data_IF_342559444398
#
_entry.id   IF_342559444398
#
_cell.length_a   1.000
_cell.length_b   1.000
_cell.length_c   1.000
_cell.angle_alpha   90.00
_cell.angle_beta   90.00
_cell.angle_gamma   90.00
#
_symmetry.space_group_name_H-M   'P 1'
#
loop_
_entity.id
_entity.type
_entity.pdbx_description
1 polymer ?
#
# COMPACT_ATOMS: atom_id res chain seq x y z
N UNK A 1 16.06 3.95 14.05
CA UNK A 1 16.09 2.46 13.60
C UNK A 1 15.37 2.16 12.22
N UNK A 2 16.03 1.11 11.66
CA UNK A 2 15.49 1.04 10.45
C UNK A 2 14.57 -0.57 9.97
N UNK A 3 14.75 -1.27 11.53
CA UNK A 3 12.94 -2.54 11.36
C UNK A 3 12.08 -2.28 11.93
N UNK A 4 11.03 -2.81 11.11
CA UNK A 4 9.53 -2.61 11.60
C UNK A 4 9.27 -3.09 13.06
N UNK A 5 9.22 -2.64 13.76
CA UNK A 5 8.66 -2.92 15.19
C UNK A 5 7.28 -3.01 15.65
N UNK A 6 6.61 -4.49 15.36
CA UNK A 6 6.05 -5.13 15.24
C UNK A 6 5.12 -5.64 17.22
N UNK A 7 3.59 -5.43 16.93
CA UNK A 7 2.89 -6.52 18.11
C UNK A 7 2.42 -7.18 17.33
N UNK A 8 2.06 -8.68 17.68
CA UNK A 8 1.08 -9.31 16.98
C UNK A 8 0.20 -10.09 17.48
N UNK A 9 -0.99 -10.36 17.78
CA UNK A 9 -2.44 -11.08 18.90
C UNK A 9 -3.26 -10.54 18.65
N UNK A 10 -4.75 -11.24 19.02
CA UNK A 10 -5.78 -10.86 19.23
C UNK A 10 -5.79 -10.08 20.95
N UNK A 11 -6.35 -9.10 20.84
CA UNK A 11 -6.28 -7.97 21.69
C UNK A 11 -5.36 -7.31 22.26
N UNK A 12 -4.13 -7.21 21.44
CA UNK A 12 -3.26 -6.65 21.70
C UNK A 12 -2.89 -4.83 21.65
N UNK A 13 -3.92 -4.03 21.14
CA UNK A 13 -4.73 -2.72 21.10
C UNK A 13 -4.54 -2.83 22.31
N UNK A 14 -5.59 -3.29 22.99
CA UNK A 14 -5.39 -2.46 24.67
C UNK A 14 -4.88 -2.41 25.40
N UNK A 15 -3.41 -2.64 25.25
CA UNK A 15 -2.19 -2.04 25.54
C UNK A 15 -1.35 -0.74 25.20
N UNK A 16 -1.97 -0.20 24.22
CA UNK A 16 -1.39 0.87 23.65
C UNK A 16 -1.50 2.17 24.70
N UNK A 17 -2.26 2.50 25.52
CA UNK A 17 -2.54 3.24 26.81
C UNK A 17 -1.46 2.90 27.61
N UNK A 18 -0.84 1.75 27.97
CA UNK A 18 -0.09 1.91 28.92
C UNK A 18 1.42 2.03 27.70
N UNK A 19 1.43 1.76 26.43
CA UNK A 19 2.87 1.69 26.15
C UNK A 19 2.87 3.56 25.75
N UNK A 20 2.14 4.00 25.73
CA UNK A 20 1.94 5.72 25.37
C UNK A 20 2.22 6.37 27.02
N UNK A 21 1.71 5.78 28.22
CA UNK A 21 2.32 5.64 29.57
C UNK A 21 3.79 5.77 30.04
N UNK A 22 4.53 4.48 29.32
CA UNK A 22 5.70 4.11 29.57
C UNK A 22 6.42 5.01 28.74
N UNK A 23 5.73 5.57 27.11
CA UNK A 23 6.86 6.48 26.81
C UNK A 23 6.83 7.92 27.23
N UNK A 24 5.94 7.91 28.23
CA UNK A 24 5.87 9.36 29.05
C UNK A 24 5.22 10.49 28.19
N UNK A 25 4.10 9.49 27.14
CA UNK A 25 3.30 11.07 26.18
C UNK A 25 2.15 11.58 27.49
N UNK A 26 2.26 12.62 27.06
CA UNK A 26 0.88 13.78 27.75
C UNK A 26 -0.03 14.12 26.68
N UNK A 27 -0.06 14.43 25.81
CA UNK A 27 -0.57 14.82 24.39
C UNK A 27 -0.65 14.24 23.14
N UNK A 28 -1.60 13.33 22.83
CA UNK A 28 -1.57 12.23 22.14
C UNK A 28 -3.01 13.03 20.39
N UNK A 29 -1.77 12.83 19.19
CA UNK A 29 -3.27 12.96 18.24
C UNK A 29 -3.29 11.38 17.71
N UNK A 30 -4.56 11.26 18.30
CA UNK A 30 -5.31 10.02 17.71
C UNK A 30 -5.96 10.15 16.02
N UNK A 31 -5.68 10.07 14.98
CA UNK A 31 -5.83 9.92 13.90
C UNK A 31 -6.85 8.39 13.60
N UNK A 32 -8.01 9.26 12.60
CA UNK A 32 -9.00 8.15 12.40
C UNK A 32 -9.80 8.62 11.02
N UNK A 33 -10.77 8.05 10.47
CA UNK A 33 -11.83 8.47 9.63
C UNK A 33 -13.97 8.39 10.13
N UNK A 34 -14.17 8.91 9.98
CA UNK A 34 -15.57 8.99 10.25
C UNK A 34 -16.28 7.32 10.06
N UNK A 35 -15.53 6.68 8.76
CA UNK A 35 -16.66 5.62 8.80
C UNK A 35 -16.09 4.10 9.97
N UNK A 36 -14.81 4.47 10.62
CA UNK A 36 -14.00 3.90 11.28
C UNK A 36 -14.83 4.32 13.11
N UNK A 37 -14.75 5.61 13.17
CA UNK A 37 -14.89 6.45 14.67
C UNK A 37 -15.48 5.64 15.58
N UNK A 38 -16.85 4.69 15.17
CA UNK A 38 -17.85 4.25 16.21
C UNK A 38 -17.96 2.58 16.02
N UNK A 39 -16.63 2.07 15.39
CA UNK A 39 -16.02 0.63 15.26
C UNK A 39 -15.28 0.06 16.14
N UNK A 40 -15.03 -1.02 16.45
CA UNK A 40 -14.66 -1.89 17.68
C UNK A 40 -13.01 -1.72 17.87
N UNK A 41 -12.08 -1.18 16.55
CA UNK A 41 -11.05 -1.13 16.51
C UNK A 41 -10.73 0.34 17.14
N UNK A 42 -11.09 1.62 16.88
CA UNK A 42 -11.39 2.35 17.49
C UNK A 42 -11.42 2.31 19.02
N UNK A 43 -12.92 1.87 19.29
CA UNK A 43 -13.17 2.23 20.96
C UNK A 43 -12.31 0.98 21.37
N UNK A 44 -11.37 0.31 21.16
CA UNK A 44 -10.06 -0.55 21.58
C UNK A 44 -8.77 0.12 22.22
N UNK A 45 -8.52 1.25 21.20
CA UNK A 45 -7.78 2.16 21.32
C UNK A 45 -8.57 3.13 22.67
N UNK A 46 -9.90 3.72 22.36
CA UNK A 46 -10.20 4.96 23.11
C UNK A 46 -10.34 4.43 24.57
N UNK A 47 -10.74 2.95 24.82
CA UNK A 47 -11.27 2.70 26.07
C UNK A 47 -9.48 2.28 26.64
N UNK A 48 -8.57 1.80 26.00
CA UNK A 48 -6.94 1.93 26.67
C UNK A 48 -6.38 3.39 27.24
N UNK A 49 -6.80 4.22 26.27
CA UNK A 49 -6.37 5.60 26.50
C UNK A 49 -6.89 6.39 27.63
N UNK A 50 -8.22 5.87 27.99
CA UNK A 50 -9.22 6.13 29.11
C UNK A 50 -8.29 5.55 30.22
N UNK A 51 -8.49 4.43 30.20
CA UNK A 51 -7.81 3.54 31.54
C UNK A 51 -6.75 3.34 31.93
N UNK A 52 -5.92 4.59 30.96
CA UNK A 52 -4.63 4.47 31.75
C UNK A 52 -4.55 6.05 31.74
N UNK A 53 -5.37 7.20 32.14
CA UNK A 53 -5.74 8.35 31.97
C UNK A 53 -4.97 9.02 31.11
N UNK A 54 -4.89 8.40 29.36
CA UNK A 54 -3.92 9.34 28.69
C UNK A 54 -5.03 10.53 28.03
N UNK A 55 -4.20 11.90 27.84
CA UNK A 55 -4.85 12.70 27.48
C UNK A 55 -4.82 12.91 26.17
N UNK A 56 -5.68 12.89 24.83
CA UNK A 56 -5.72 12.84 23.57
C UNK A 56 -6.67 13.96 22.80
N UNK A 57 -6.49 14.09 21.63
CA UNK A 57 -7.53 14.76 20.62
C UNK A 57 -7.46 14.16 19.62
N UNK A 58 -8.81 13.80 19.22
CA UNK A 58 -9.07 13.33 18.09
C UNK A 58 -9.14 13.81 17.03
N UNK A 59 -8.58 13.07 15.52
CA UNK A 59 -8.70 13.85 13.99
C UNK A 59 -9.32 12.95 13.46
N UNK A 60 -10.55 12.37 13.03
CA UNK A 60 -11.48 11.85 12.24
C UNK A 60 -12.05 12.21 10.95
N UNK A 61 -11.53 13.11 10.37
CA UNK A 61 -11.70 13.96 9.27
C UNK A 61 -10.91 13.22 8.48
N UNK A 62 -10.29 11.94 8.29
CA UNK A 62 -9.23 11.45 7.47
C UNK A 62 -10.51 11.40 5.94
N UNK A 63 -9.88 11.45 4.87
CA UNK A 63 -10.10 10.80 3.76
C UNK A 63 -9.67 9.98 3.18
N UNK A 64 -10.89 8.48 2.64
CA UNK A 64 -10.49 7.46 2.28
C UNK A 64 -9.92 7.97 0.60
N UNK A 65 -8.42 7.18 0.25
CA UNK A 65 -7.76 8.36 -0.61
C UNK A 65 -7.67 9.68 -0.29
N UNK A 66 -6.72 10.07 0.54
CA UNK A 66 -6.48 10.97 0.78
C UNK A 66 -5.95 11.88 -0.39
N UNK A 67 -6.31 13.17 -0.65
CA UNK A 67 -5.74 14.50 -1.12
C UNK A 67 -4.61 15.13 -0.64
N UNK A 68 -3.74 15.46 -1.67
CA UNK A 68 -3.29 16.88 -0.98
C UNK A 68 -3.78 18.09 -0.16
N UNK A 69 -5.17 18.50 -0.33
CA UNK A 69 -5.90 19.14 0.71
C UNK A 69 -6.38 18.55 1.96
N UNK A 70 -6.48 17.12 1.78
CA UNK A 70 -6.65 16.46 3.30
C UNK A 70 -5.66 16.18 4.04
N UNK A 71 -4.46 16.34 3.41
CA UNK A 71 -3.03 16.17 3.92
C UNK A 71 -2.84 17.29 4.99
N UNK A 72 -3.30 18.67 3.83
CA UNK A 72 -3.06 19.99 4.19
C UNK A 72 -3.77 20.21 5.45
N UNK A 73 -4.90 19.69 5.81
CA UNK A 73 -6.04 20.09 7.08
C UNK A 73 -5.38 19.56 8.05
N UNK A 74 -5.04 17.77 7.80
CA UNK A 74 -4.44 16.98 9.05
C UNK A 74 -3.07 17.51 9.10
N UNK A 75 -2.39 18.41 8.53
CA UNK A 75 -1.11 18.67 9.19
C UNK A 75 -0.90 20.29 9.94
N UNK A 76 -2.23 20.90 9.32
CA UNK A 76 -2.86 21.98 10.02
C UNK A 76 -3.19 21.65 12.35
N UNK A 77 -3.54 20.52 11.60
CA UNK A 77 -4.25 20.34 13.16
C UNK A 77 -3.56 20.22 13.75
N UNK A 78 -2.52 18.88 13.23
CA UNK A 78 -1.11 18.66 14.37
C UNK A 78 0.13 20.29 14.36
N UNK A 79 -0.02 20.44 13.88
CA UNK A 79 0.67 22.16 13.89
C UNK A 79 -0.11 22.45 15.40
N UNK A 80 -1.09 22.72 15.59
CA UNK A 80 -1.71 23.32 16.44
C UNK A 80 -1.96 22.64 17.46
N UNK A 81 -1.86 21.24 17.48
CA UNK A 81 -2.21 20.99 18.85
C UNK A 81 -1.02 20.46 19.52
N UNK A 82 0.18 20.45 19.24
CA UNK A 82 1.26 20.46 19.74
C UNK A 82 1.49 18.92 21.04
N UNK A 83 1.23 18.56 19.71
CA UNK A 83 1.33 16.22 19.86
C UNK A 83 3.07 16.20 20.29
N UNK A 84 2.66 15.18 21.58
CA UNK A 84 4.25 14.45 21.58
C UNK A 84 4.18 13.24 21.15
N UNK A 85 3.04 12.57 20.74
CA UNK A 85 2.55 11.13 19.99
C UNK A 85 2.05 10.90 19.29
N UNK A 86 1.86 9.94 18.54
CA UNK A 86 0.04 9.83 17.59
C UNK A 86 0.03 8.54 17.83
N UNK A 87 -1.54 8.45 17.39
CA UNK A 87 -1.74 7.26 16.87
C UNK A 87 -2.72 7.33 15.84
N UNK A 88 -2.22 6.32 14.92
CA UNK A 88 -3.50 6.05 13.90
C UNK A 88 -4.08 4.41 14.13
N UNK A 89 -5.45 4.78 13.68
CA UNK A 89 -6.32 3.76 13.46
C UNK A 89 -7.47 3.84 12.56
N UNK A 90 -6.83 3.05 11.30
CA UNK A 90 -7.39 2.91 10.13
C UNK A 90 -6.78 1.97 9.04
N UNK A 91 -7.22 2.42 7.84
CA UNK A 91 -6.15 1.68 6.75
C UNK A 91 -5.46 2.29 6.05
N UNK A 92 -5.03 2.12 5.32
CA UNK A 92 -3.22 3.32 4.39
C UNK A 92 -3.61 4.49 4.33
N UNK A 93 -5.12 4.90 4.10
CA UNK A 93 -5.25 6.65 3.87
C UNK A 93 -5.08 6.91 5.72
N UNK A 94 -5.66 6.57 6.78
CA UNK A 94 -5.50 7.22 8.52
C UNK A 94 -3.62 6.84 8.49
N UNK A 95 -2.99 6.23 8.17
CA UNK A 95 -1.80 5.94 8.98
C UNK A 95 -0.99 6.40 7.91
N UNK A 96 -1.01 6.95 6.35
CA UNK A 96 -0.46 7.91 5.83
C UNK A 96 -0.79 9.43 5.81
N UNK A 97 -2.28 9.91 5.90
CA UNK A 97 -2.40 11.32 6.67
C UNK A 97 -1.32 11.36 8.39
N UNK A 98 -1.73 10.28 8.66
CA UNK A 98 -0.72 10.72 10.09
C UNK A 98 0.25 11.21 9.89
N UNK A 99 1.36 10.06 8.79
CA UNK A 99 2.74 9.90 9.08
C UNK A 99 2.83 11.41 8.25
N UNK A 100 2.06 11.84 7.43
CA UNK A 100 2.34 12.99 7.16
C UNK A 100 1.99 14.26 8.27
N UNK A 101 1.19 14.30 8.59
CA UNK A 101 0.80 15.02 9.67
C UNK A 101 2.09 14.97 10.80
N UNK A 102 2.63 14.43 11.40
CA UNK A 102 3.64 13.97 12.22
C UNK A 102 5.15 14.81 11.11
N UNK A 103 5.42 13.95 10.20
CA UNK A 103 6.44 15.26 9.94
C UNK A 103 6.43 16.36 9.19
N UNK A 104 5.69 17.01 9.16
CA UNK A 104 5.10 18.48 9.00
C UNK A 104 5.10 19.04 10.07
N UNK A 105 4.34 18.90 11.22
CA UNK A 105 4.27 19.23 12.56
C UNK A 105 5.83 19.51 13.07
N UNK A 106 6.65 18.18 12.94
CA UNK A 106 8.06 18.16 13.05
C UNK A 106 9.30 18.96 11.94
N UNK A 107 8.28 19.05 11.21
CA UNK A 107 9.19 20.90 10.39
C UNK A 107 8.27 21.61 10.22
N UNK A 108 7.93 22.85 11.27
CA UNK A 108 6.87 23.91 10.68
C UNK A 108 7.57 24.51 9.43
N UNK A 109 8.49 24.77 9.02
CA UNK A 109 9.11 25.83 8.63
C UNK A 109 9.20 25.20 6.79
N UNK A 110 8.82 23.94 6.57
CA UNK A 110 8.77 23.39 5.19
C UNK A 110 7.72 23.73 4.41
N UNK A 111 7.93 23.42 3.25
CA UNK A 111 6.92 23.52 2.43
C UNK A 111 6.08 22.30 2.01
N UNK A 112 5.01 22.57 2.05
CA UNK A 112 4.20 20.81 1.36
C UNK A 112 4.90 20.13 0.12
N UNK A 113 5.39 20.42 -0.60
CA UNK A 113 6.64 19.57 -1.89
C UNK A 113 7.63 19.52 -1.38
N UNK A 114 8.30 19.97 -0.24
CA UNK A 114 9.64 19.99 0.02
C UNK A 114 9.93 18.71 0.43
N UNK A 115 9.29 17.76 0.78
CA UNK A 115 9.23 16.33 1.46
C UNK A 115 8.49 15.15 -0.25
N UNK A 116 7.66 15.68 -0.61
CA UNK A 116 7.26 14.93 -1.92
C UNK A 116 7.94 14.46 -2.61
N UNK A 117 8.09 13.33 -3.18
CA UNK A 117 9.33 12.98 -4.16
C UNK A 117 8.91 13.14 -5.81
N UNK A 118 10.07 13.90 -5.99
CA UNK A 118 10.85 14.03 -7.81
C UNK A 118 9.95 13.41 -7.99
N UNK A 119 9.82 13.68 -9.50
CA UNK A 119 10.17 15.19 -9.76
C UNK A 119 8.80 15.63 -10.10
N UNK A 120 7.89 15.82 -9.32
CA UNK A 120 5.92 15.98 -8.53
C UNK A 120 6.63 17.23 -7.78
N UNK A 121 7.43 16.74 -6.08
CA UNK A 121 7.84 17.25 -5.39
C UNK A 121 9.43 17.51 -5.38
N UNK A 122 9.84 18.03 -4.39
CA UNK A 122 11.82 18.45 -4.00
C UNK A 122 12.15 17.11 -3.76
N UNK A 123 11.52 16.34 -2.84
CA UNK A 123 12.48 14.99 -2.14
C UNK A 123 13.08 15.02 -1.41
N UNK A 124 13.26 15.93 -0.74
CA UNK A 124 14.14 16.68 0.09
C UNK A 124 14.19 15.25 1.18
N UNK A 125 15.40 14.92 1.53
CA UNK A 125 15.57 13.87 2.82
C UNK A 125 14.85 14.61 4.41
N UNK A 126 14.35 13.55 5.05
CA UNK A 126 13.46 13.70 6.09
C UNK A 126 14.77 13.74 7.38
N UNK A 127 15.45 14.99 7.74
CA UNK A 127 16.85 14.83 8.37
C UNK A 127 15.89 15.47 10.09
N UNK A 128 14.77 15.85 10.38
CA UNK A 128 14.26 15.86 11.82
C UNK A 128 13.88 14.93 12.26
N UNK A 129 13.62 15.17 14.01
CA UNK A 129 13.21 14.14 14.69
C UNK A 129 11.90 14.15 14.63
N UNK A 130 11.37 12.85 14.28
CA UNK A 130 9.53 13.08 14.09
C UNK A 130 9.33 12.39 15.54
N UNK A 131 8.06 12.31 16.04
CA UNK A 131 7.09 12.22 17.30
C UNK A 131 7.26 10.63 17.39
N UNK A 132 6.80 9.81 18.22
CA UNK A 132 6.89 8.50 18.34
C UNK A 132 4.99 8.17 17.53
N UNK A 133 5.03 7.23 16.66
CA UNK A 133 3.63 6.64 16.04
C UNK A 133 3.46 5.40 16.17
N UNK A 134 2.25 5.31 16.53
CA UNK A 134 1.71 3.76 17.14
C UNK A 134 0.69 3.84 15.65
N UNK A 135 0.88 2.68 14.37
CA UNK A 135 -0.46 2.39 13.95
C UNK A 135 -0.91 1.01 14.46
N UNK A 136 -1.98 1.56 13.99
CA UNK A 136 -3.23 -0.10 14.39
C UNK A 136 -4.11 -0.04 12.73
N UNK A 137 -3.20 -0.97 11.74
CA UNK A 137 -4.01 -1.05 10.60
C UNK A 137 -5.10 -2.09 11.24
N UNK A 138 -6.55 -2.11 10.13
CA UNK A 138 -7.67 -1.68 10.22
C UNK A 138 -8.45 -2.42 8.65
N UNK A 139 -7.13 -2.57 7.95
CA UNK A 139 -7.55 -3.44 6.45
C UNK A 139 -6.40 -4.04 6.31
N UNK A 140 -5.84 -5.11 5.63
CA UNK A 140 -5.43 -6.46 5.42
C UNK A 140 -4.90 -5.66 4.20
N UNK A 141 -3.91 -5.07 3.76
CA UNK A 141 -3.51 -4.49 2.20
C UNK A 141 -2.27 -3.86 2.23
N UNK A 142 -2.23 -2.60 2.65
CA UNK A 142 -1.25 -1.89 2.43
C UNK A 142 -0.19 -1.73 3.29
N UNK A 143 0.00 -2.75 4.10
CA UNK A 143 1.38 -2.77 4.98
C UNK A 143 1.84 -1.68 5.76
N UNK A 144 1.21 0.00 5.73
CA UNK A 144 1.71 0.90 5.93
C UNK A 144 1.84 1.32 7.12
N UNK A 145 1.85 0.47 8.48
CA UNK A 145 2.12 0.28 9.46
C UNK A 145 3.33 0.18 9.57
N UNK A 146 4.23 -1.02 8.43
CA UNK A 146 5.71 -1.48 8.32
C UNK A 146 6.40 -0.07 7.56
N UNK A 147 6.21 0.16 6.72
CA UNK A 147 6.57 1.29 5.20
C UNK A 147 6.61 2.43 5.76
N UNK A 148 7.43 3.32 4.96
CA UNK A 148 7.96 4.68 5.14
C UNK A 148 7.43 5.30 4.11
N UNK A 149 6.65 5.42 3.84
CA UNK A 149 5.36 6.00 2.25
C UNK A 149 4.22 6.55 3.03
N UNK A 150 4.31 7.56 2.46
CA UNK A 150 3.11 8.10 2.26
C UNK A 150 1.91 8.63 1.05
N UNK A 151 1.18 7.90 0.91
CA UNK A 151 0.29 8.30 -0.65
C UNK A 151 -0.70 9.12 -0.50
N UNK A 152 -0.94 10.10 -1.45
CA UNK A 152 -1.75 11.06 -1.99
C UNK A 152 -2.37 11.28 -3.15
N UNK A 153 -3.54 11.75 -3.77
CA UNK A 153 -4.07 12.28 -4.94
C UNK A 153 -3.57 13.43 -4.85
N UNK A 154 -3.07 13.88 -5.56
CA UNK A 154 -2.57 15.07 -6.50
C UNK A 154 -3.27 16.10 -7.36
N UNK A 155 -4.03 16.46 -6.96
CA UNK A 155 -5.81 16.78 -7.22
C UNK A 155 -5.15 17.67 -8.92
N UNK A 156 -4.18 18.51 -8.34
CA UNK A 156 -3.84 19.53 -9.65
C UNK A 156 -3.13 18.81 -11.31
N UNK A 157 -2.46 17.44 -11.05
CA UNK A 157 -2.15 16.91 -11.85
C UNK A 157 -3.04 15.66 -12.13
N UNK A 158 -3.92 15.49 -11.04
CA UNK A 158 -4.90 14.39 -11.41
C UNK A 158 -4.00 13.12 -11.03
N UNK A 159 -2.49 12.68 -10.58
CA UNK A 159 -2.18 11.59 -10.73
C UNK A 159 -1.93 11.70 -8.84
N UNK A 160 -1.83 10.13 -8.63
CA UNK A 160 -1.10 9.70 -6.85
C UNK A 160 0.65 10.41 -6.85
N UNK A 161 0.44 10.32 -5.62
CA UNK A 161 2.62 10.69 -5.43
C UNK A 161 2.40 10.77 -4.23
N UNK A 162 3.71 11.10 -3.47
CA UNK A 162 3.48 10.58 -1.85
C UNK A 162 5.48 10.93 -1.44
N UNK A 163 5.43 10.91 -0.32
CA UNK A 163 6.22 11.09 0.76
C UNK A 163 6.94 9.31 0.53
N UNK A 164 8.11 9.34 0.78
CA UNK A 164 8.99 8.38 0.93
C UNK A 164 10.16 8.43 1.62
N UNK A 165 9.96 8.13 2.96
CA UNK A 165 11.78 8.55 3.81
C UNK A 165 11.24 6.93 5.19
N UNK A 166 12.43 6.45 4.80
CA UNK A 166 12.09 5.55 6.37
C UNK A 166 12.34 6.56 7.72
N UNK A 167 12.43 7.55 7.91
CA UNK A 167 12.05 7.99 8.67
C UNK A 167 10.73 8.57 9.44
N UNK A 168 9.80 8.66 8.54
CA UNK A 168 8.23 8.48 8.71
C UNK A 168 7.63 6.94 9.15
N UNK A 169 8.32 6.35 8.90
CA UNK A 169 8.34 4.72 9.26
C UNK A 169 7.47 5.08 10.91
N UNK A 170 6.20 4.34 11.10
CA UNK A 170 5.73 3.90 12.64
C UNK A 170 6.86 3.59 13.70
N UNK A 171 6.67 3.99 14.56
CA UNK A 171 7.60 3.10 15.80
C UNK A 171 7.14 1.85 16.29
N UNK A 172 5.56 1.69 15.97
CA UNK A 172 5.34 0.52 16.60
C UNK A 172 4.28 0.52 15.60
N UNK A 173 4.01 -0.84 14.96
CA UNK A 173 2.61 -1.26 14.07
C UNK A 173 2.09 -2.30 15.39
N UNK A 174 0.73 -2.15 15.15
CA UNK A 174 -0.41 -3.21 15.61
C UNK A 174 -0.88 -3.83 15.36
N UNK A 175 -0.77 -5.43 15.00
CA UNK A 175 -1.55 -5.99 13.89
C UNK A 175 -2.24 -7.15 15.24
N UNK A 176 -3.64 -6.75 15.26
CA UNK A 176 -4.62 -7.28 15.80
C UNK A 176 -5.58 -7.96 14.96
N UNK A 177 -5.21 -9.16 14.79
CA UNK A 177 -6.44 -10.00 14.40
C UNK A 177 -7.79 -9.18 14.01
N UNK A 178 -8.60 -8.79 15.45
CA UNK A 178 -9.72 -8.91 15.38
C UNK A 178 -10.06 -7.48 14.53
N UNK A 179 -9.81 -6.81 14.37
CA UNK A 179 -9.71 -5.54 13.55
C UNK A 179 -10.07 -5.50 12.24
N UNK A 180 -9.58 -6.82 11.61
CA UNK A 180 -10.16 -7.28 10.21
C UNK A 180 -11.70 -8.19 10.17
N UNK A 181 -12.43 -7.94 11.39
CA UNK A 181 -13.31 -8.94 11.67
C UNK A 181 -14.55 -7.96 10.91
N UNK A 182 -14.70 -6.46 11.08
CA UNK A 182 -15.14 -5.71 10.42
C UNK A 182 -14.83 -5.23 9.25
N UNK A 183 -14.45 -5.47 8.18
CA UNK A 183 -14.14 -5.48 7.30
C UNK A 183 -15.15 -5.96 6.44
N UNK A 184 -15.74 -5.01 5.27
CA UNK A 184 -16.58 -5.55 4.17
C UNK A 184 -15.83 -6.40 3.33
N UNK A 185 -16.65 -7.48 2.46
CA UNK A 185 -16.09 -8.12 1.42
C UNK A 185 -15.28 -7.52 0.19
N UNK A 186 -15.97 -6.43 -0.37
CA UNK A 186 -15.17 -6.11 -1.32
C UNK A 186 -13.89 -4.75 -0.78
N UNK A 187 -14.29 -4.39 0.46
CA UNK A 187 -12.87 -4.02 1.05
C UNK A 187 -11.85 -5.24 1.31
N UNK A 188 -12.05 -6.71 1.29
CA UNK A 188 -11.04 -7.20 1.86
C UNK A 188 -10.81 -7.84 0.55
N UNK A 189 -11.39 -8.05 -0.72
CA UNK A 189 -10.83 -8.44 -1.74
C UNK A 189 -10.18 -7.57 -2.36
N UNK A 190 -10.08 -5.85 -2.19
CA UNK A 190 -9.47 -5.04 -2.77
C UNK A 190 -7.90 -4.92 -2.46
N UNK A 191 -8.41 -4.77 -0.54
CA UNK A 191 -7.41 -5.28 0.05
C UNK A 191 -6.04 -6.24 -0.08
N UNK A 192 -6.88 -7.47 -0.59
CA UNK A 192 -5.83 -8.68 -0.54
C UNK A 192 -5.17 -8.69 -1.99
N UNK A 193 -5.81 -8.43 -3.40
CA UNK A 193 -5.41 -7.76 -4.35
C UNK A 193 -4.13 -6.91 -4.26
N UNK A 194 -4.15 -5.80 -3.06
CA UNK A 194 -2.60 -5.14 -3.16
C UNK A 194 -1.84 -5.69 -2.62
N UNK A 195 -1.99 -6.64 -1.68
CA UNK A 195 -1.01 -7.73 -0.91
C UNK A 195 -0.35 -8.68 -1.98
N UNK A 196 -1.29 -9.29 -3.04
CA UNK A 196 -0.74 -10.00 -4.09
C UNK A 196 0.28 -9.43 -4.89
N UNK A 197 -0.38 -8.40 -5.37
CA UNK A 197 0.21 -7.64 -6.11
C UNK A 197 2.26 -7.02 -5.58
N UNK A 198 1.72 -6.20 -4.38
CA UNK A 198 3.16 -6.45 -3.38
C UNK A 198 4.10 -7.42 -3.57
N UNK A 199 3.28 -8.59 -3.47
CA UNK A 199 4.13 -9.93 -3.31
C UNK A 199 4.98 -10.25 -4.40
N UNK A 200 4.26 -10.08 -5.47
CA UNK A 200 4.96 -10.20 -7.02
C UNK A 200 5.55 -9.42 -7.31
N UNK A 201 5.41 -8.03 -7.26
CA UNK A 201 6.04 -6.85 -8.12
C UNK A 201 7.51 -7.05 -6.91
N UNK A 202 7.50 -6.93 -5.74
CA UNK A 202 8.92 -7.10 -4.94
C UNK A 202 9.72 -8.36 -5.28
N UNK A 203 9.38 -9.27 -5.41
CA UNK A 203 9.81 -10.35 -5.93
C UNK A 203 10.42 -10.46 -7.41
N UNK A 204 9.29 -9.84 -8.12
CA UNK A 204 10.48 -9.55 -9.48
C UNK A 204 10.97 -8.44 -9.92
N UNK A 205 10.76 -7.25 -8.87
CA UNK A 205 11.22 -6.14 -9.25
C UNK A 205 13.22 -6.57 -9.63
N UNK A 206 13.07 -5.53 -10.21
CA UNK A 206 14.74 -5.10 -10.79
C UNK A 206 15.93 -5.15 -9.43
N UNK A 207 16.67 -5.95 -9.97
CA UNK A 207 17.50 -6.81 -8.63
C UNK A 207 18.40 -5.23 -8.12
N UNK A 208 18.52 -5.78 -7.12
CA UNK A 208 19.48 -5.20 -6.49
C UNK A 208 20.81 -4.24 -6.94
N UNK A 209 21.24 -4.74 -7.41
CA UNK A 209 22.38 -4.95 -7.70
C UNK A 209 22.52 -4.77 -8.97
N UNK A 210 21.56 -4.67 -10.17
CA UNK A 210 21.78 -4.21 -11.30
C UNK A 210 21.16 -2.78 -10.98
N UNK A 211 20.44 -1.70 -9.85
CA UNK A 211 19.43 -0.75 -10.12
C UNK A 211 21.38 0.73 -10.00
N UNK A 212 20.97 1.16 -10.73
CA UNK A 212 22.55 2.07 -11.29
C UNK A 212 21.43 3.83 -11.54
N UNK A 213 22.45 4.63 -11.32
CA UNK A 213 23.73 5.02 -10.50
C UNK A 213 23.41 4.54 -8.92
N UNK A 214 24.43 4.17 -8.44
CA UNK A 214 24.52 3.59 -7.12
C UNK A 214 24.73 6.14 -6.61
N UNK A 215 23.87 6.41 -5.58
CA UNK A 215 23.68 7.56 -5.68
C UNK A 215 25.53 7.71 -4.52
N UNK A 216 25.54 9.24 -4.81
CA UNK A 216 26.84 9.25 -4.06
C UNK A 216 26.95 9.10 -2.51
N UNK A 217 26.08 9.52 -1.92
CA UNK A 217 25.43 9.43 -0.66
C UNK A 217 24.67 8.51 -0.51
N UNK A 218 24.94 7.92 0.80
CA UNK A 218 24.15 6.61 0.98
C UNK A 218 22.32 7.66 1.90
N UNK A 219 22.41 8.34 1.99
CA UNK A 219 21.29 9.49 2.24
C UNK A 219 20.29 9.78 1.43
N UNK A 220 20.93 9.98 -0.03
CA UNK A 220 20.03 9.91 -1.13
C UNK A 220 19.64 8.39 -1.28
N UNK A 221 19.52 7.07 -1.07
CA UNK A 221 19.27 6.36 -1.24
C UNK A 221 18.09 6.38 -1.32
N UNK A 222 17.19 5.69 -2.51
CA UNK A 222 15.72 5.76 -2.39
C UNK A 222 15.01 4.51 -1.49
N UNK A 223 14.10 4.77 -1.06
CA UNK A 223 13.42 3.98 -0.17
C UNK A 223 13.57 2.23 -0.39
N UNK A 224 12.93 2.36 -1.65
CA UNK A 224 13.68 0.92 -2.08
C UNK A 224 14.65 0.45 -2.77
N UNK A 225 15.11 -0.45 -2.48
CA UNK A 225 16.57 -1.34 -3.35
C UNK A 225 16.54 -1.68 -4.64
N UNK A 226 15.29 -2.73 -5.20
CA UNK A 226 15.29 -3.90 -6.08
C UNK A 226 15.21 -5.28 -5.54
N UNK A 227 14.94 -6.13 -5.96
CA UNK A 227 14.70 -7.47 -5.79
C UNK A 227 15.85 -7.58 -4.77
N UNK A 228 15.36 -8.53 -3.66
CA UNK A 228 16.65 -9.07 -2.71
C UNK A 228 16.27 -10.02 -2.10
N UNK A 229 17.48 -11.00 -1.67
CA UNK A 229 17.36 -11.84 -1.19
C UNK A 229 16.68 -12.02 0.74
N UNK A 230 16.61 -11.08 1.53
CA UNK A 230 15.86 -10.17 2.60
C UNK A 230 14.87 -10.02 2.58
N UNK A 231 14.28 -9.39 0.96
CA UNK A 231 13.03 -9.14 1.15
C UNK A 231 12.34 -10.61 -0.03
N UNK A 232 12.84 -11.10 -0.14
CA UNK A 232 12.44 -12.52 -1.06
C UNK A 232 11.48 -13.30 -0.02
N UNK A 233 12.30 -13.26 1.27
CA UNK A 233 11.90 -14.08 2.31
C UNK A 233 10.61 -13.34 2.54
N UNK A 234 10.51 -12.46 2.94
CA UNK A 234 8.70 -11.48 3.04
C UNK A 234 8.04 -11.76 2.03
N UNK A 235 8.53 -11.75 0.97
CA UNK A 235 7.40 -11.67 -0.62
C UNK A 235 7.16 -13.06 -0.68
N UNK A 236 7.87 -13.98 -0.52
CA UNK A 236 7.53 -15.18 -1.14
C UNK A 236 6.38 -16.17 0.07
N UNK A 237 6.60 -15.54 1.24
CA UNK A 237 5.86 -16.05 2.24
C UNK A 237 4.44 -15.38 2.15
N UNK A 238 4.69 -13.45 1.83
CA UNK A 238 3.21 -13.39 1.93
C UNK A 238 2.32 -13.68 0.88
N UNK A 239 2.58 -14.15 -0.50
CA UNK A 239 2.54 -14.59 -1.61
C UNK A 239 1.75 -16.50 -1.53
N UNK A 240 2.44 -17.35 -0.90
CA UNK A 240 2.43 -18.01 0.14
C UNK A 240 0.59 -18.07 1.01
N UNK A 241 0.41 -17.28 1.34
CA UNK A 241 -0.39 -16.65 2.72
C UNK A 241 -1.66 -16.37 1.75
N UNK A 242 -1.69 -15.79 0.53
CA UNK A 242 -2.06 -15.19 -0.20
C UNK A 242 -3.09 -15.92 -1.18
N UNK A 243 -1.95 -17.35 -1.53
CA UNK A 243 -2.85 -18.44 -2.25
C UNK A 243 -3.70 -18.75 -1.39
N UNK A 244 -3.23 -19.25 -0.29
CA UNK A 244 -3.80 -20.14 0.94
C UNK A 244 -5.57 -19.83 1.47
N UNK A 245 -5.27 -18.18 1.88
CA UNK A 245 -6.36 -17.43 2.35
C UNK A 245 -6.83 -16.52 1.96
N UNK A 246 -6.65 -15.89 0.70
CA UNK A 246 -7.28 -14.63 0.52
C UNK A 246 -9.02 -15.18 -0.26
N UNK A 247 -8.74 -16.31 -0.69
CA UNK A 247 -10.33 -16.73 -1.31
C UNK A 247 -11.23 -16.81 -0.13
N UNK A 248 -10.46 -17.61 1.26
CA UNK A 248 -11.38 -17.89 2.41
C UNK A 248 -11.58 -16.77 2.86
N UNK A 249 -10.97 -15.89 3.10
CA UNK A 249 -10.99 -14.25 3.98
C UNK A 249 -12.12 -13.65 3.12
N UNK A 250 -11.87 -13.64 1.48
CA UNK A 250 -13.40 -12.85 0.81
C UNK A 250 -14.54 -13.74 1.34
N UNK A 251 -14.92 -15.16 0.96
CA UNK A 251 -16.24 -15.92 0.96
C UNK A 251 -16.34 -15.89 2.07
N UNK A 252 -16.09 -16.06 3.57
CA UNK A 252 -16.63 -15.98 4.48
C UNK A 252 -16.00 -15.09 5.56
N UNK A 253 -16.55 -14.07 5.93
CA UNK A 253 -16.05 -13.10 6.92
C UNK A 253 -16.12 -13.67 8.22
N UNK A 254 -16.83 -14.62 8.64
CA UNK A 254 -16.95 -15.52 10.32
C UNK A 254 -15.15 -16.13 10.46
N UNK A 255 -14.32 -16.50 8.87
CA UNK A 255 -12.90 -17.19 8.88
C UNK A 255 -11.94 -16.43 9.48
N UNK A 256 -12.20 -16.56 10.79
CA UNK A 256 -11.08 -15.99 11.85
C UNK A 256 -9.68 -16.14 11.63
N UNK A 257 -9.35 -17.09 10.99
CA UNK A 257 -7.98 -17.99 10.57
C UNK A 257 -7.65 -16.85 9.62
N UNK A 258 -8.68 -17.29 8.13
CA UNK A 258 -8.10 -16.79 7.03
C UNK A 258 -7.95 -14.99 7.57
N UNK A 259 -8.90 -14.49 7.61
CA UNK A 259 -8.68 -12.89 7.94
C UNK A 259 -7.37 -12.54 9.08
N UNK A 260 -7.25 -13.20 10.13
CA UNK A 260 -6.15 -13.15 10.75
C UNK A 260 -4.61 -13.15 10.02
N UNK A 261 -4.08 -14.26 9.10
CA UNK A 261 -3.46 -14.74 8.18
C UNK A 261 -3.21 -13.78 7.06
N UNK A 262 -4.32 -13.10 6.78
CA UNK A 262 -4.39 -11.93 5.42
C UNK A 262 -3.88 -10.68 5.92
N UNK A 263 -4.22 -10.30 7.37
CA UNK A 263 -3.71 -9.71 8.20
C UNK A 263 -2.10 -9.26 8.38
N UNK A 264 -1.74 -10.27 8.65
CA UNK A 264 -0.24 -10.91 8.61
C UNK A 264 0.33 -10.41 7.54
N UNK A 265 -0.27 -11.01 6.21
CA UNK A 265 0.22 -11.09 4.92
C UNK A 265 0.40 -9.97 4.19
N UNK A 266 -0.23 -8.89 4.53
CA UNK A 266 -0.43 -7.27 4.30
C UNK A 266 0.77 -6.80 4.97
N UNK A 267 1.33 -6.91 6.66
CA UNK A 267 2.40 -6.72 7.12
C UNK A 267 3.38 -7.43 6.49
N UNK A 268 4.17 -8.43 6.06
CA UNK A 268 4.77 -9.15 5.64
C UNK A 268 5.33 -8.61 4.08
N UNK A 269 4.12 -8.64 3.55
CA UNK A 269 4.46 -7.84 2.12
C UNK A 269 4.52 -6.40 2.36
N UNK A 270 4.32 -5.67 3.12
CA UNK A 270 4.62 -4.64 3.75
C UNK A 270 6.31 -4.37 4.21
N UNK A 271 6.69 -5.52 4.65
CA UNK A 271 8.23 -6.00 5.20
C UNK A 271 9.21 -5.86 3.98
N UNK A 272 8.66 -6.97 3.13
CA UNK A 272 9.44 -6.90 1.89
C UNK A 272 9.52 -5.98 0.83
N UNK A 273 7.81 -5.33 0.26
CA UNK A 273 7.95 -4.18 -0.82
C UNK A 273 9.01 -3.18 -0.28
N UNK A 274 8.69 -2.87 1.33
CA UNK A 274 9.53 -1.30 1.92
C UNK A 274 10.86 -1.46 1.55
N UNK A 275 11.54 -2.60 1.37
CA UNK A 275 12.81 -2.59 1.30
C UNK A 275 12.91 -2.81 -0.92
N UNK A 276 12.46 -3.94 -1.22
CA UNK A 276 12.71 -4.09 -2.56
C UNK A 276 12.07 -3.18 -3.56
N UNK A 277 10.67 -2.49 -3.32
CA UNK A 277 9.55 -1.98 -3.85
C UNK A 277 8.84 -2.80 -4.86
N UNK A 278 8.01 -1.75 -5.44
CA UNK A 278 7.38 -2.78 -6.59
C UNK A 278 7.40 -1.86 -7.76
N UNK A 279 6.61 -2.09 -8.97
CA UNK A 279 6.81 -1.56 -10.09
C UNK A 279 5.56 -1.36 -10.62
N UNK A 280 5.31 -1.68 -12.22
CA UNK A 280 4.32 -1.38 -13.31
C UNK A 280 3.14 -1.60 -12.87
N UNK A 281 2.95 -2.86 -12.01
CA UNK A 281 1.44 -2.49 -11.81
C UNK A 281 1.16 -1.43 -10.77
N UNK A 282 2.18 -1.01 -9.92
CA UNK A 282 1.64 0.25 -9.21
C UNK A 282 1.46 1.54 -9.82
N UNK A 283 2.81 1.18 -10.68
CA UNK A 283 2.93 2.68 -11.54
C UNK A 283 1.95 2.76 -12.37
N UNK A 284 0.92 1.96 -13.14
CA UNK A 284 0.32 2.16 -13.77
C UNK A 284 -1.10 2.14 -13.32
N UNK A 285 -1.54 1.59 -11.96
CA UNK A 285 -2.72 2.35 -11.11
C UNK A 285 -2.68 3.55 -10.82
N UNK A 286 -1.45 4.37 -11.02
CA UNK A 286 -2.07 6.09 -10.09
C UNK A 286 -2.50 6.52 -11.52
N UNK A 287 -2.55 6.85 -12.60
CA UNK A 287 -3.65 7.39 -13.67
C UNK A 287 -4.92 6.44 -13.74
N UNK A 288 -5.44 5.19 -13.03
CA UNK A 288 -6.51 4.03 -13.06
C UNK A 288 -6.86 4.80 -12.04
N UNK A 289 -6.12 5.15 -10.78
CA UNK A 289 -6.80 5.88 -9.88
C UNK A 289 -7.43 7.17 -10.31
N UNK A 290 -6.50 7.66 -10.40
CA UNK A 290 -6.47 9.50 -10.46
C UNK A 290 -6.86 10.16 -11.44
N UNK A 291 -7.72 9.46 -12.90
CA UNK A 291 -8.34 9.46 -13.74
C UNK A 291 -9.87 8.75 -13.48
N UNK A 292 -10.39 8.24 -12.65
CA UNK A 292 -11.65 7.67 -12.22
C UNK A 292 -12.59 8.70 -12.46
N UNK A 293 -13.89 8.13 -13.43
CA UNK A 293 -14.60 9.15 -14.52
C UNK A 293 -16.17 8.75 -12.66
N UNK A 294 -16.75 7.58 -13.27
CA UNK A 294 -17.74 7.15 -12.92
C UNK A 294 -17.83 6.05 -12.01
N UNK A 295 -16.71 5.30 -11.58
CA UNK A 295 -16.85 3.49 -10.70
C UNK A 295 -16.97 4.19 -9.40
N UNK A 296 -17.58 3.52 -8.83
CA UNK A 296 -18.18 3.34 -7.52
C UNK A 296 -18.13 2.36 -6.81
N UNK A 297 -17.30 1.90 -6.39
CA UNK A 297 -16.72 0.19 -6.01
C UNK A 297 -18.33 -0.13 -4.58
N UNK A 298 -19.10 -1.43 -4.85
CA UNK A 298 -19.35 -1.71 -4.20
C UNK A 298 -18.86 -1.79 -2.21
N UNK A 299 -19.80 -1.51 -1.42
CA UNK A 299 -18.93 -1.88 0.05
C UNK A 299 -18.40 -0.39 0.30
N UNK A 300 -17.73 0.61 -0.60
CA UNK A 300 -17.18 1.72 0.16
C UNK A 300 -18.18 2.73 0.66
N UNK A 301 -18.28 3.44 1.25
CA UNK A 301 -19.03 4.31 1.93
C UNK A 301 -17.89 5.76 1.62
N UNK A 302 -18.41 6.21 0.39
CA UNK A 302 -17.43 7.44 -0.11
C UNK A 302 -18.67 8.29 -0.92
N UNK A 303 -18.45 9.68 -0.80
CA UNK A 303 -19.01 10.49 -2.03
C UNK A 303 -18.76 11.14 -3.14
N UNK A 304 -17.78 10.27 -3.46
CA UNK A 304 -17.15 10.79 -4.85
C UNK A 304 -16.91 9.23 -5.78
N UNK A 305 -16.51 9.50 -6.93
CA UNK A 305 -15.76 8.38 -8.02
C UNK A 305 -14.79 7.95 -7.00
N UNK A 306 -14.44 6.62 -7.65
CA UNK A 306 -13.32 5.98 -6.63
C UNK A 306 -12.94 4.33 -7.35
N UNK A 307 -12.22 4.45 -7.80
CA UNK A 307 -11.31 3.19 -7.99
C UNK A 307 -10.11 2.64 -6.72
N UNK A 308 -10.32 1.47 -6.02
CA UNK A 308 -9.72 1.54 -5.54
C UNK A 308 -8.16 0.73 -5.54
N UNK A 309 -7.24 1.20 -4.58
CA UNK A 309 -6.24 1.15 -4.84
C UNK A 309 -5.78 0.07 -5.86
N UNK A 310 -5.90 -1.05 -4.68
CA UNK A 310 -5.71 -2.69 -5.32
C UNK A 310 -6.42 -3.11 -6.43
N UNK A 311 -7.55 -2.51 -6.49
CA UNK A 311 -8.06 -3.06 -7.65
C UNK A 311 -7.47 -2.30 -9.06
N UNK A 312 -7.41 -0.98 -8.72
CA UNK A 312 -6.69 -0.42 -9.90
C UNK A 312 -4.72 -1.32 -10.33
N UNK A 313 -4.68 -1.78 -8.88
CA UNK A 313 -3.02 -2.35 -9.32
C UNK A 313 -3.40 -3.78 -10.00
N UNK A 314 -4.73 -4.38 -9.68
CA UNK A 314 -4.45 -5.86 -10.13
C UNK A 314 -4.81 -5.89 -11.36
N UNK A 315 -5.75 -4.75 -11.88
CA UNK A 315 -5.63 -5.10 -13.05
C UNK A 315 -5.61 -5.19 -14.26
N UNK A 316 -3.63 -4.62 -13.88
CA UNK A 316 -2.78 -4.69 -15.11
C UNK A 316 -1.69 -6.05 -14.92
N UNK A 317 -2.29 -6.66 -13.86
CA UNK A 317 -0.94 -7.34 -13.44
C UNK A 317 -1.05 -8.84 -14.57
N UNK A 318 -1.59 -9.53 -14.92
CA UNK A 318 -1.62 -10.22 -16.21
C UNK A 318 -0.83 -9.43 -17.22
N UNK A 319 -1.12 -8.80 -17.86
CA UNK A 319 0.23 -8.29 -18.63
C UNK A 319 1.38 -7.74 -18.16
N UNK A 320 1.44 -6.85 -17.05
CA UNK A 320 2.84 -6.49 -16.81
C UNK A 320 3.76 -8.27 -16.31
N UNK A 321 3.22 -9.08 -15.91
CA UNK A 321 3.78 -9.94 -15.95
C UNK A 321 3.84 -10.89 -17.14
N UNK A 322 3.07 -10.91 -17.70
CA UNK A 322 3.42 -11.14 -19.43
C UNK A 322 4.78 -10.80 -19.84
N UNK A 323 4.97 -9.58 -19.87
CA UNK A 323 6.04 -8.51 -20.12
C UNK A 323 7.09 -8.74 -19.75
N UNK A 324 6.97 -8.37 -17.95
CA UNK A 324 8.40 -8.36 -16.97
C UNK A 324 8.96 -10.40 -17.37
N UNK A 325 8.54 -11.13 -17.75
CA UNK A 325 8.86 -12.43 -17.35
C UNK A 325 10.34 -12.65 -17.81
N UNK A 326 10.69 -11.98 -19.44
CA UNK A 326 11.45 -12.54 -19.74
C UNK A 326 13.06 -12.20 -19.02
N UNK A 327 13.00 -11.62 -17.82
CA UNK A 327 14.21 -11.09 -17.25
C UNK A 327 14.37 -11.95 -16.07
N UNK A 328 13.07 -12.51 -15.79
CA UNK A 328 13.37 -13.20 -14.37
C UNK A 328 12.62 -14.59 -14.41
N UNK A 329 12.48 -15.62 -15.34
CA UNK A 329 11.04 -16.18 -15.44
C UNK A 329 10.96 -17.74 -14.57
N UNK A 330 12.38 -17.83 -13.82
CA UNK A 330 12.44 -18.90 -13.14
C UNK A 330 11.49 -18.24 -11.70
N UNK A 331 11.48 -17.07 -11.17
CA UNK A 331 10.71 -16.05 -10.20
C UNK A 331 9.36 -15.79 -10.64
N UNK A 332 8.86 -15.80 -12.04
CA UNK A 332 7.53 -15.99 -12.09
C UNK A 332 7.50 -17.63 -12.25
N UNK A 333 7.68 -18.54 -12.74
CA UNK A 333 7.42 -19.82 -12.62
C UNK A 333 7.04 -20.00 -11.01
N UNK A 334 7.83 -20.21 -10.02
CA UNK A 334 7.98 -19.78 -8.82
C UNK A 334 6.51 -19.36 -8.00
N UNK A 335 6.41 -17.96 -8.50
CA UNK A 335 4.66 -17.47 -8.09
C UNK A 335 3.94 -18.19 -8.96
N UNK A 336 3.97 -18.20 -10.04
CA UNK A 336 3.00 -19.14 -10.87
C UNK A 336 2.31 -20.78 -9.79
N UNK A 337 3.56 -21.59 -9.69
CA UNK A 337 3.35 -22.68 -8.94
C UNK A 337 2.96 -22.52 -7.66
N UNK A 338 3.27 -21.48 -7.11
CA UNK A 338 2.78 -20.99 -4.93
C UNK A 338 1.33 -20.51 -5.48
N UNK A 339 0.51 -19.67 -6.86
CA UNK A 339 -0.64 -19.64 -6.84
C UNK A 339 -0.93 -20.87 -7.33
N UNK A 340 -0.32 -22.08 -7.96
CA UNK A 340 -1.53 -23.32 -7.96
C UNK A 340 -1.62 -23.83 -9.53
N UNK A 341 -0.45 -22.91 -10.01
CA UNK A 341 -0.08 -23.47 -11.28
C UNK A 341 0.71 -25.07 -11.33
N UNK A 342 0.72 -25.66 -12.30
CA UNK A 342 1.58 -26.75 -12.53
C UNK A 342 2.54 -26.61 -13.61
N UNK A 343 3.90 -26.47 -12.80
CA UNK A 343 5.10 -26.06 -13.85
C UNK A 343 6.24 -27.32 -14.48
N UNK A 344 5.81 -28.65 -13.87
CA UNK A 344 6.42 -29.24 -13.89
C UNK A 344 6.94 -29.78 -15.39
N UNK A 345 6.03 -29.20 -16.31
CA UNK A 345 6.68 -29.61 -17.70
C UNK A 345 6.74 -28.18 -18.57
N UNK A 346 6.38 -27.07 -17.28
CA UNK A 346 6.59 -25.65 -17.76
C UNK A 346 7.83 -25.15 -19.09
N UNK A 347 7.88 -24.86 -20.03
CA UNK A 347 8.82 -24.01 -20.89
C UNK A 347 9.36 -22.65 -19.87
N UNK A 348 10.60 -22.69 -19.90
CA UNK A 348 10.87 -21.12 -19.35
C UNK A 348 10.84 -20.09 -19.94
N UNK A 349 10.67 -20.01 -21.88
CA UNK A 349 10.09 -18.56 -22.45
C UNK A 349 8.50 -18.87 -22.34
N UNK A 350 7.70 -19.83 -21.54
CA UNK A 350 6.49 -19.51 -21.24
C UNK A 350 5.67 -18.81 -19.78
N UNK A 351 7.45 -18.78 -19.25
CA UNK A 351 6.91 -18.82 -17.81
C UNK A 351 5.90 -17.08 -17.86
N UNK A 352 5.92 -16.21 -18.45
CA UNK A 352 4.98 -14.83 -18.45
C UNK A 352 3.38 -15.63 -18.95
N UNK A 353 2.94 -16.30 -19.37
CA UNK A 353 1.92 -16.47 -20.16
C UNK A 353 1.33 -17.93 -19.14
N UNK A 354 2.23 -18.28 -18.82
CA UNK A 354 1.90 -19.08 -17.44
C UNK A 354 1.12 -17.86 -16.44
N UNK A 355 1.99 -17.10 -15.56
CA UNK A 355 2.06 -16.74 -14.53
C UNK A 355 0.67 -15.83 -14.53
N UNK A 356 0.10 -14.92 -16.15
CA UNK A 356 -0.61 -14.01 -16.48
C UNK A 356 -2.01 -15.00 -16.47
N UNK A 357 -1.94 -16.38 -16.72
CA UNK A 357 -3.37 -16.86 -17.13
C UNK A 357 -3.55 -17.58 -15.49
N UNK A 358 -2.57 -17.82 -14.68
CA UNK A 358 -2.77 -18.19 -13.63
C UNK A 358 -3.44 -16.71 -13.03
N UNK A 359 -3.26 -15.65 -12.68
CA UNK A 359 -3.89 -14.92 -12.58
C UNK A 359 -5.19 -14.58 -13.10
N UNK A 360 -5.03 -14.59 -14.21
CA UNK A 360 -6.62 -14.50 -15.10
C UNK A 360 -7.47 -15.55 -14.30
N UNK A 361 -7.25 -16.53 -13.97
CA UNK A 361 -8.07 -17.37 -13.15
C UNK A 361 -7.90 -17.31 -12.08
N UNK A 362 -7.29 -16.57 -11.15
CA UNK A 362 -7.40 -16.46 -9.53
C UNK A 362 -8.41 -15.22 -9.30
N UNK A 363 -8.28 -14.05 -9.99
CA UNK A 363 -8.98 -13.29 -10.69
C UNK A 363 -10.47 -13.45 -10.92
N UNK A 364 -10.58 -14.27 -11.89
CA UNK A 364 -11.99 -14.90 -11.85
C UNK A 364 -12.66 -15.19 -11.10
N UNK A 365 -11.88 -16.17 -10.20
CA UNK A 365 -12.57 -17.17 -9.10
C UNK A 365 -12.78 -16.30 -8.15
N UNK A 366 -12.53 -14.72 -7.99
CA UNK A 366 -12.61 -13.78 -6.79
C UNK A 366 -13.68 -12.58 -7.28
N UNK A 367 -14.11 -13.01 -8.87
CA UNK A 367 -15.31 -12.30 -9.20
C UNK A 367 -14.68 -10.41 -8.97
N UNK A 368 -13.08 -10.13 -9.83
CA UNK A 368 -12.78 -9.01 -10.23
C UNK A 368 -13.76 -8.35 -11.66
N UNK A 369 -13.63 -7.20 -11.62
CA UNK A 369 -14.06 -6.39 -12.76
C UNK A 369 -13.61 -7.22 -14.13
N UNK A 370 -14.14 -7.51 -14.85
CA UNK A 370 -13.35 -7.65 -16.33
C UNK A 370 -12.49 -6.16 -17.02
N UNK A 371 -11.57 -6.14 -16.21
CA UNK A 371 -10.43 -5.24 -17.04
C UNK A 371 -10.91 -3.85 -16.87
N UNK A 372 -10.24 -3.44 -17.09
CA UNK A 372 -10.29 -1.39 -17.16
C UNK A 372 -12.16 -1.43 -18.21
N UNK A 373 -12.45 -1.64 -19.02
CA UNK A 373 -13.13 -1.45 -19.29
C UNK A 373 -14.86 -1.72 -18.58
N UNK A 374 -14.60 -2.88 -17.63
CA UNK A 374 -15.56 -3.04 -17.15
C UNK A 374 -15.79 -2.42 -15.72
N UNK A 375 -14.90 -0.56 -15.59
CA UNK A 375 -15.19 0.43 -14.81
C UNK A 375 -14.48 1.87 -15.27
N UNK A 376 -14.99 1.99 -16.46
CA UNK A 376 -15.38 2.85 -17.35
C UNK A 376 -14.34 3.61 -18.45
N UNK A 377 -13.20 3.06 -18.22
CA UNK A 377 -12.01 3.04 -19.13
C UNK A 377 -12.60 2.66 -20.52
N UNK A 378 -12.07 3.25 -21.78
CA UNK A 378 -12.41 2.68 -22.75
C UNK A 378 -10.98 2.80 -23.72
N UNK A 379 -10.79 2.48 -25.13
CA UNK A 379 -9.46 2.86 -25.59
C UNK A 379 -8.90 4.12 -25.83
N UNK A 380 -9.92 5.16 -25.97
CA UNK A 380 -9.61 6.81 -26.00
C UNK A 380 -8.90 7.66 -24.88
N UNK A 381 -9.24 6.58 -23.45
CA UNK A 381 -8.33 7.23 -22.49
C UNK A 381 -6.87 6.43 -22.29
N UNK A 382 -6.06 5.74 -23.03
CA UNK A 382 -4.81 5.00 -23.11
C UNK A 382 -3.71 5.66 -22.91
N UNK A 383 -4.05 6.96 -24.17
CA UNK A 383 -3.06 8.39 -23.69
C UNK A 383 -2.86 8.80 -22.48
N UNK A 384 -4.00 9.44 -21.92
CA UNK A 384 -3.83 9.82 -20.97
C UNK A 384 -3.78 9.13 -19.57
N UNK A 385 -3.74 7.62 -19.43
CA UNK A 385 -3.32 6.49 -18.73
C UNK A 385 -1.68 6.59 -18.95
N UNK A 386 -1.01 6.76 -19.97
CA UNK A 386 0.33 6.59 -20.19
C UNK A 386 0.87 7.47 -19.79
N UNK A 387 0.59 8.85 -20.13
CA UNK A 387 0.91 10.01 -19.79
C UNK A 387 1.23 10.05 -18.10
N UNK A 388 -0.25 9.78 -17.75
CA UNK A 388 0.07 9.54 -16.12
C UNK A 388 0.87 8.81 -15.59
N UNK A 389 1.01 7.52 -16.23
CA UNK A 389 2.35 6.25 -15.64
C UNK A 389 3.79 6.85 -15.62
N UNK A 390 3.92 7.78 -16.73
CA UNK A 390 5.53 8.36 -16.67
C UNK A 390 6.12 9.09 -15.77
N UNK A 391 5.60 9.67 -15.25
CA UNK A 391 6.25 10.68 -14.14
C UNK A 391 6.31 9.61 -12.61
N UNK A 392 5.68 8.54 -12.52
CA UNK A 392 6.26 7.30 -11.82
C UNK A 392 7.57 6.80 -11.39
N UNK A 393 8.06 7.97 -11.76
CA UNK A 393 9.66 6.96 -11.80
C UNK A 393 9.97 6.50 -10.53
N UNK A 394 9.60 6.23 -8.87
CA UNK A 394 9.63 5.44 -8.16
C UNK A 394 9.81 4.27 -7.99
N UNK A 395 8.35 3.39 -8.70
CA UNK A 395 8.11 2.45 -9.22
C UNK A 395 7.89 1.73 -10.63
N UNK A 396 8.24 2.78 -11.66
CA UNK A 396 8.74 2.43 -13.08
C UNK A 396 9.94 1.88 -13.06
N UNK A 397 10.89 2.50 -12.41
CA UNK A 397 12.04 2.32 -12.72
C UNK A 397 13.11 1.04 -11.85
N UNK A 398 12.02 0.29 -11.01
CA UNK A 398 11.76 -0.77 -10.55
C UNK A 398 11.33 -2.11 -11.07
N UNK A 399 10.86 -1.53 -12.26
CA UNK A 399 10.78 -2.57 -13.15
C UNK A 399 12.06 -3.35 -13.90
N UNK A 400 12.07 -4.99 -13.97
CA UNK A 400 12.73 -5.42 -14.06
C UNK A 400 13.20 -5.29 -15.86
N UNK A 401 12.31 -5.05 -16.54
CA UNK A 401 12.47 -4.43 -18.04
C UNK A 401 11.54 -3.02 -18.69
N UNK A 402 13.19 -2.57 -19.03
CA UNK A 402 12.77 -1.36 -19.34
C UNK A 402 11.35 -0.70 -20.39
N UNK A 403 10.41 -0.05 -20.25
CA UNK A 403 9.62 0.16 -20.46
C UNK A 403 9.39 1.92 -21.27
N UNK A 404 8.54 1.63 -22.95
CA UNK A 404 8.79 2.65 -23.76
C UNK A 404 6.87 3.03 -23.57
N UNK A 405 7.06 4.34 -24.10
CA UNK A 405 5.36 4.62 -23.64
C UNK A 405 4.20 3.76 -24.92
N UNK A 406 4.89 3.28 -26.37
CA UNK A 406 4.29 1.80 -26.48
C UNK A 406 3.75 0.76 -26.13
N UNK A 407 5.16 0.57 -25.55
CA UNK A 407 4.89 -0.76 -24.45
C UNK A 407 3.97 -0.66 -23.40
N UNK A 408 3.42 0.96 -22.50
CA UNK A 408 2.76 1.03 -21.59
C UNK A 408 1.58 1.32 -22.51
N UNK A 409 1.35 1.37 -23.85
CA UNK A 409 -0.26 1.78 -24.62
C UNK A 409 -0.66 0.05 -24.39
N UNK A 410 0.19 -0.74 -25.17
CA UNK A 410 0.39 -1.92 -25.43
C UNK A 410 -0.34 -2.81 -23.91
N UNK A 411 0.13 -2.53 -22.95
CA UNK A 411 -0.01 -3.00 -21.33
C UNK A 411 -1.30 -2.73 -21.22
N UNK A 412 -1.74 -1.31 -21.32
CA UNK A 412 -3.00 -0.33 -20.98
C UNK A 412 -4.32 -1.94 -21.73
N UNK A 413 -3.97 -1.72 -23.45
CA UNK A 413 -4.95 -2.52 -24.33
C UNK A 413 -5.08 -3.58 -23.85
N UNK A 414 -3.76 -4.54 -23.92
CA UNK A 414 -3.94 -6.05 -22.89
C UNK A 414 -5.26 -6.26 -21.77
N UNK A 415 -5.13 -4.69 -20.69
CA UNK A 415 -5.32 -4.76 -19.48
C UNK A 415 -7.37 -4.34 -19.79
N UNK A 416 -7.62 -4.29 -20.44
CA UNK A 416 -8.62 -3.78 -21.04
C UNK A 416 -9.94 -4.74 -20.72
N UNK A 417 -9.99 -5.72 -21.36
CA UNK A 417 -10.24 -7.21 -20.60
C UNK A 417 -9.40 -8.50 -20.41
N UNK A 418 -10.24 -8.90 -19.38
CA UNK A 418 -9.16 -9.91 -18.92
C UNK A 418 -9.75 -11.54 -18.97
N UNK A 419 -10.98 -11.55 -19.45
CA UNK A 419 -11.61 -12.70 -19.44
C UNK A 419 -12.19 -13.11 -21.23
#
# INVERSE_FOLDING_TARGET
MAISNIRYGEGVTKEIGMDLQNLGARRICLMTDKNLSKLPPVNAVLNSLAKYGINFQIYDNVRVEPTDQSFLDAIQFAKKGEFDAYVAVGGGSVIDTCKAANLYAASPSSEFLDYVNAPIGKGKPVTVPLKPLIAVPTTSGTGSETTGVAIFDFKELKVKTGIASRAIKPTLGIIDPLHTLSMPERIVANSGFDVLCHALESYTALPYHQRSPCPSNPIERPAYQGSNPVSDVWALHALRIVAKYLKRAIRNPEDREARANMHLASAFAGIGFGNAGVHLCHGMSYPISGLVKTYKPKDYNVDHSLVPHGLSVVLTSPAVFAFTAQIHPERHLEAAEILGADIRTARIKDAGLILADTLRKFLFDLNVDDGLAAIGYSKADIPALVKGTLPQERVTKLSPRPQTEEDLSALFEASMKLY
#
